data_IF_711923716224
#
_entry.id   IF_711923716224
#
_cell.length_a   1.000
_cell.length_b   1.000
_cell.length_c   1.000
_cell.angle_alpha   90.00
_cell.angle_beta   90.00
_cell.angle_gamma   90.00
#
_symmetry.space_group_name_H-M   'P 1'
#
loop_
_entity.id
_entity.type
_entity.pdbx_description
1 polymer ?
#
# COMPACT_ATOMS: atom_id res chain seq x y z
N UNK A 1 -8.00 -9.16 -16.94
CA UNK A 1 -7.33 -8.00 -16.53
C UNK A 1 -6.95 -7.07 -17.64
N UNK A 2 -7.85 -6.56 -17.65
CA UNK A 2 -7.16 -5.39 -19.47
C UNK A 2 -6.22 -4.61 -18.77
N UNK A 3 -5.14 -4.43 -19.29
CA UNK A 3 -3.78 -3.50 -19.05
C UNK A 3 -4.02 -2.40 -19.22
N UNK A 4 -4.49 -1.44 -19.87
CA UNK A 4 -4.96 -0.02 -20.04
C UNK A 4 -5.52 0.06 -18.50
N UNK A 5 -6.41 -0.71 -18.01
CA UNK A 5 -7.08 -0.36 -16.77
C UNK A 5 -6.17 -0.46 -15.52
N UNK A 6 -5.33 -1.65 -15.57
CA UNK A 6 -4.61 -1.73 -14.91
C UNK A 6 -3.17 -0.63 -14.57
N UNK A 7 -2.61 0.06 -15.91
CA UNK A 7 -2.11 0.87 -15.76
C UNK A 7 -2.45 2.14 -15.16
N UNK A 8 -3.57 2.75 -15.72
CA UNK A 8 -4.28 3.63 -15.35
C UNK A 8 -4.29 3.80 -13.25
N UNK A 9 -5.12 2.41 -13.29
CA UNK A 9 -4.95 2.24 -11.35
C UNK A 9 -3.24 2.03 -10.97
N UNK A 10 -2.13 1.79 -11.51
CA UNK A 10 -1.11 2.44 -10.81
C UNK A 10 -0.50 3.63 -11.09
N UNK A 11 -0.85 4.43 -11.99
CA UNK A 11 -0.28 5.83 -11.89
C UNK A 11 -1.10 6.52 -11.07
N UNK A 12 -2.39 6.43 -10.59
CA UNK A 12 -3.26 6.58 -9.47
C UNK A 12 -3.07 6.41 -8.25
N UNK A 13 -2.47 5.08 -7.79
CA UNK A 13 -2.09 4.70 -6.80
C UNK A 13 -0.19 5.00 -6.95
N UNK A 14 0.12 5.24 -7.78
CA UNK A 14 1.28 6.47 -7.24
C UNK A 14 1.01 7.78 -6.98
N UNK A 15 0.16 8.04 -7.09
CA UNK A 15 -0.44 9.49 -6.94
C UNK A 15 -0.23 9.50 -5.53
N UNK A 16 -1.15 8.83 -4.77
CA UNK A 16 -2.22 8.63 -3.74
C UNK A 16 -0.95 7.90 -2.68
N UNK A 17 0.03 6.82 -2.85
CA UNK A 17 0.67 6.77 -2.24
C UNK A 17 0.30 5.51 -1.22
N UNK A 18 -1.12 4.93 -1.68
CA UNK A 18 -1.37 3.64 -1.45
C UNK A 18 -2.60 2.66 -2.44
N UNK A 19 -2.16 1.34 -1.84
CA UNK A 19 -3.15 0.71 -2.61
C UNK A 19 -4.36 0.05 -1.93
N UNK A 20 -5.58 -0.13 -2.55
CA UNK A 20 -6.36 -1.29 -2.21
C UNK A 20 -6.75 -2.13 -2.85
N UNK A 21 -7.05 -3.69 -2.37
CA UNK A 21 -7.34 -4.82 -2.35
C UNK A 21 -8.80 -4.79 -2.22
N UNK A 22 -9.66 -5.37 -2.74
CA UNK A 22 -11.31 -5.30 -2.75
C UNK A 22 -11.85 -6.65 -2.86
N UNK A 23 -11.27 -7.80 -2.22
CA UNK A 23 -11.73 -9.38 -2.38
C UNK A 23 -10.75 -9.21 -3.73
N UNK A 24 -10.14 -8.78 -4.33
CA UNK A 24 -9.67 -9.29 -5.53
C UNK A 24 -8.75 -10.89 -5.62
N UNK A 25 -8.19 -11.13 -4.00
CA UNK A 25 -7.14 -12.22 -3.99
C UNK A 25 -8.23 -12.96 -2.90
N UNK A 26 -8.65 -13.21 -2.16
CA UNK A 26 -9.73 -13.80 -1.71
C UNK A 26 -11.01 -13.18 -1.34
N UNK A 27 -12.29 -13.95 -1.42
CA UNK A 27 -13.36 -13.18 -1.41
C UNK A 27 -13.13 -13.23 0.47
N UNK A 28 -13.96 -12.17 0.83
CA UNK A 28 -14.47 -11.55 1.90
C UNK A 28 -12.89 -11.03 2.61
N UNK A 29 -11.96 -10.28 1.89
CA UNK A 29 -10.69 -9.56 2.43
C UNK A 29 -11.00 -8.27 1.77
N UNK A 30 -10.11 -7.14 2.33
CA UNK A 30 -10.39 -5.80 1.72
C UNK A 30 -8.68 -5.85 2.34
N UNK A 31 -7.81 -5.47 2.11
CA UNK A 31 -6.40 -4.67 1.95
C UNK A 31 -6.30 -3.53 1.68
N UNK A 32 -5.45 -2.61 2.65
CA UNK A 32 -4.66 -1.48 2.65
C UNK A 32 -3.26 -1.22 3.02
N UNK A 33 -3.01 -1.10 1.81
CA UNK A 33 -1.23 -0.92 1.66
C UNK A 33 -0.69 0.01 1.14
N UNK A 34 0.73 0.54 1.66
CA UNK A 34 1.34 1.89 1.44
C UNK A 34 2.59 0.95 1.01
N UNK A 35 3.51 1.59 0.15
CA UNK A 35 4.63 1.33 0.14
C UNK A 35 6.06 2.04 0.81
N UNK A 36 7.18 1.13 1.11
CA UNK A 36 8.03 1.89 2.08
C UNK A 36 9.19 2.15 1.08
N UNK A 37 10.03 2.55 1.41
CA UNK A 37 10.93 3.43 0.54
C UNK A 37 12.38 2.92 1.29
N UNK A 38 13.78 2.91 0.61
CA UNK A 38 14.90 3.16 1.13
C UNK A 38 15.14 4.03 1.49
N UNK A 39 15.79 5.16 2.51
CA UNK A 39 15.75 6.31 3.11
C UNK A 39 16.79 7.16 2.35
N UNK A 40 18.10 6.58 1.76
CA UNK A 40 19.02 6.86 0.97
C UNK A 40 18.84 6.83 -0.95
N UNK A 41 18.56 6.14 -1.14
CA UNK A 41 18.00 6.03 -2.31
C UNK A 41 16.55 5.80 -2.90
N UNK A 42 15.68 6.34 -2.07
CA UNK A 42 14.32 6.39 -2.61
C UNK A 42 13.91 5.21 -3.07
N UNK A 43 14.09 4.20 -2.99
CA UNK A 43 13.66 3.06 -4.07
C UNK A 43 12.28 2.23 -2.84
N UNK A 44 11.50 1.75 -3.88
CA UNK A 44 10.83 0.81 -3.14
C UNK A 44 11.40 -0.14 -2.90
N UNK A 45 11.41 -1.05 -1.36
CA UNK A 45 11.80 -1.62 -0.92
C UNK A 45 11.03 -2.85 0.01
N UNK A 46 9.69 -2.26 0.00
CA UNK A 46 8.34 -3.22 0.13
C UNK A 46 6.99 -2.50 0.89
N UNK A 47 6.26 -2.94 1.39
CA UNK A 47 5.23 -2.30 1.65
C UNK A 47 4.98 -2.64 3.05
N UNK A 48 3.85 -1.97 3.71
CA UNK A 48 2.78 -2.25 4.81
C UNK A 48 1.84 -2.32 4.50
N UNK A 49 0.94 -3.68 4.93
CA UNK A 49 -0.48 -3.44 4.72
C UNK A 49 -1.49 -3.79 5.84
N UNK A 50 -2.76 -3.45 5.74
CA UNK A 50 -3.87 -3.75 6.95
C UNK A 50 -4.58 -4.81 6.24
N UNK A 51 -4.75 -5.68 7.02
CA UNK A 51 -6.21 -6.54 6.43
C UNK A 51 -7.46 -6.29 7.22
N UNK A 52 -8.33 -6.50 6.66
CA UNK A 52 -9.91 -6.41 7.01
C UNK A 52 -11.01 -7.74 6.74
N UNK A 53 -11.66 -8.10 7.41
CA UNK A 53 -12.64 -8.81 6.90
C UNK A 53 -14.22 -7.81 6.49
N UNK A 54 -14.28 -8.29 5.17
CA UNK A 54 -16.05 -7.73 4.52
C UNK A 54 -17.08 -7.73 5.62
N UNK A 55 -16.63 -8.69 6.23
CA UNK A 55 -18.33 -9.27 7.48
C UNK A 55 -18.41 -7.75 8.74
N UNK A 56 -17.46 -7.11 8.66
CA UNK A 56 -16.73 -5.94 9.97
C UNK A 56 -16.95 -4.79 9.37
N UNK A 57 -16.30 -4.54 7.87
CA UNK A 57 -15.97 -3.38 7.04
C UNK A 57 -16.16 -3.04 5.83
N UNK A 58 -16.81 -2.13 5.57
CA UNK A 58 -16.63 -1.89 4.02
C UNK A 58 -15.74 -1.26 3.09
N UNK A 59 -15.27 -1.08 1.88
CA UNK A 59 -14.41 -0.55 1.05
C UNK A 59 -14.07 0.91 1.60
N UNK A 60 -15.10 1.10 1.28
CA UNK A 60 -15.00 2.60 1.61
C UNK A 60 -14.93 3.19 3.18
N UNK A 61 -15.07 2.61 4.06
CA UNK A 61 -14.67 2.90 5.76
C UNK A 61 -13.31 2.76 5.81
N UNK A 62 -12.66 1.71 5.21
CA UNK A 62 -11.33 1.11 5.61
C UNK A 62 -10.55 2.40 4.72
N UNK A 63 -10.73 2.65 3.49
CA UNK A 63 -10.83 4.11 2.73
C UNK A 63 -10.67 5.45 3.32
N UNK A 64 -11.65 5.79 3.95
CA UNK A 64 -12.14 6.93 4.53
C UNK A 64 -10.94 6.96 5.74
N UNK A 65 -11.05 5.77 6.68
CA UNK A 65 -9.95 6.09 7.89
C UNK A 65 -8.90 5.73 8.13
N UNK A 66 -8.61 4.87 7.16
CA UNK A 66 -7.01 4.42 6.83
C UNK A 66 -6.46 4.64 5.82
N UNK A 67 -6.68 5.33 4.84
CA UNK A 67 -5.71 5.80 3.97
C UNK A 67 -4.39 6.79 4.24
N UNK A 68 -4.91 7.83 5.79
CA UNK A 68 -3.97 8.85 6.39
C UNK A 68 -2.68 7.87 7.13
N UNK A 69 -3.05 7.26 7.93
CA UNK A 69 -2.98 6.12 9.12
C UNK A 69 -1.96 5.48 7.90
N UNK A 70 -2.26 4.56 7.04
CA UNK A 70 -1.24 3.92 6.57
C UNK A 70 0.11 4.32 5.93
N UNK A 71 0.05 5.84 5.08
CA UNK A 71 0.74 6.24 4.46
C UNK A 71 1.69 7.07 5.79
N UNK A 72 1.03 7.37 6.76
CA UNK A 72 2.01 8.09 7.81
C UNK A 72 2.87 6.18 8.63
N UNK A 73 2.12 5.72 8.76
CA UNK A 73 2.89 4.18 9.24
C UNK A 73 4.01 4.07 8.41
N UNK A 74 3.54 3.89 7.04
CA UNK A 74 4.88 3.88 5.72
C UNK A 74 6.00 4.51 6.06
N UNK A 75 5.93 5.71 6.19
CA UNK A 75 6.72 7.01 6.24
C UNK A 75 7.42 6.81 7.37
N UNK A 76 6.72 6.70 8.28
CA UNK A 76 7.90 6.55 9.52
C UNK A 76 8.61 5.48 9.86
N UNK A 77 8.01 3.57 9.07
CA UNK A 77 8.44 2.41 8.67
C UNK A 77 9.91 3.09 7.63
N UNK A 78 9.46 3.58 6.92
CA UNK A 78 10.71 3.63 5.56
C UNK A 78 12.12 4.14 6.33
N UNK A 79 11.61 5.61 7.81
CA UNK A 79 12.55 6.55 8.05
C UNK A 79 13.52 5.63 9.21
N UNK A 80 12.86 4.50 9.51
CA UNK A 80 14.12 3.44 10.61
C UNK A 80 13.95 2.40 9.62
N UNK A 81 14.14 1.82 8.48
CA UNK A 81 14.76 1.14 7.66
C UNK A 81 16.33 1.30 7.47
N UNK A 82 16.98 0.12 7.58
CA UNK A 82 18.50 0.01 7.55
C UNK A 82 18.74 0.32 6.14
N UNK A 83 19.80 1.30 5.83
CA UNK A 83 20.42 1.53 4.49
C UNK A 83 20.28 0.32 3.45
N UNK A 84 19.71 -0.18 2.56
CA UNK A 84 20.42 -0.93 1.83
C UNK A 84 22.11 -1.65 1.55
N UNK A 85 22.37 -2.32 2.00
CA UNK A 85 23.39 -2.61 1.49
C UNK A 85 23.74 -2.97 0.71
N UNK A 86 23.81 -2.19 -0.62
CA UNK A 86 24.89 -2.96 -1.85
C UNK A 86 25.34 -4.20 -1.70
N UNK A 87 24.25 -4.87 -2.16
CA UNK A 87 24.54 -6.35 -2.47
C UNK A 87 25.39 -5.75 -3.84
N UNK A 88 27.20 -5.64 -3.92
CA UNK A 88 28.18 -5.93 -4.33
C UNK A 88 28.20 -7.80 -4.64
#
# INVERSE_FOLDING_TARGET
MDKDALAAELKKTKARQYAMSTEEYLPGLIAIGAPLYDPLSGKGVGAVCFDFSVLQHSANDIKAKYKGLIRETARTLSELLPPEKSRR
#
